data_IF_759488651291
#
_entry.id   IF_759488651291
#
_cell.length_a   1.000
_cell.length_b   1.000
_cell.length_c   1.000
_cell.angle_alpha   90.00
_cell.angle_beta   90.00
_cell.angle_gamma   90.00
#
_symmetry.space_group_name_H-M   'P 1'
#
loop_
_entity.id
_entity.type
_entity.pdbx_description
1 polymer ?
#
# COMPACT_ATOMS: atom_id res chain seq x y z
N UNK A 1 14.43 3.38 7.30
CA UNK A 1 14.43 3.24 5.76
C UNK A 1 13.04 3.20 4.48
N UNK A 2 13.37 3.62 3.54
CA UNK A 2 12.55 4.53 2.75
C UNK A 2 10.91 3.17 2.65
N UNK A 3 11.18 1.76 3.11
CA UNK A 3 9.86 1.26 3.03
C UNK A 3 9.29 1.51 4.11
N UNK A 4 9.79 1.76 5.35
CA UNK A 4 9.13 2.24 6.57
C UNK A 4 7.80 3.05 6.20
N UNK A 5 7.95 4.37 4.92
CA UNK A 5 7.05 5.33 5.00
C UNK A 5 5.76 5.20 4.42
N UNK A 6 4.61 5.78 4.80
CA UNK A 6 3.14 4.73 5.20
C UNK A 6 2.79 4.88 3.28
N UNK A 7 3.89 6.01 2.41
CA UNK A 7 3.22 6.00 0.88
C UNK A 7 4.28 4.80 0.00
N UNK A 8 5.09 4.01 0.77
CA UNK A 8 5.64 3.05 0.14
C UNK A 8 5.74 1.58 0.64
N UNK A 9 5.56 1.40 1.78
CA UNK A 9 4.92 0.37 3.08
C UNK A 9 3.75 0.56 3.68
N UNK A 10 3.53 -0.56 4.15
CA UNK A 10 1.96 -0.22 5.27
C UNK A 10 0.92 -0.28 4.38
N UNK A 11 0.76 -0.49 3.30
CA UNK A 11 -0.30 -0.10 2.10
C UNK A 11 -1.88 -1.48 2.85
N UNK A 12 -1.32 -2.65 3.00
CA UNK A 12 -1.74 -3.66 3.68
C UNK A 12 -2.42 -3.67 4.63
N UNK A 13 -1.54 -2.85 5.34
CA UNK A 13 -1.78 -2.46 7.51
C UNK A 13 -2.96 -1.94 6.98
N UNK A 14 -2.82 -0.76 5.91
CA UNK A 14 -4.05 0.04 6.14
C UNK A 14 -5.27 -0.26 5.69
N UNK A 15 -5.16 -1.31 4.74
CA UNK A 15 -6.38 -2.29 4.12
C UNK A 15 -7.19 -2.92 5.45
N UNK A 16 -6.55 -3.57 5.78
CA UNK A 16 -6.99 -4.68 7.41
C UNK A 16 -7.68 -3.40 8.17
N UNK A 17 -7.00 -2.27 8.27
CA UNK A 17 -7.63 -1.21 9.50
C UNK A 17 -9.05 -1.07 8.91
N UNK A 18 -9.57 -0.79 7.71
CA UNK A 18 -10.68 -0.80 6.83
C UNK A 18 -11.34 -1.61 7.28
N UNK A 19 -10.93 -2.73 6.84
CA UNK A 19 -11.50 -4.10 6.95
C UNK A 19 -12.56 -4.25 8.48
N UNK A 20 -11.53 -4.20 9.74
CA UNK A 20 -12.12 -4.18 11.03
C UNK A 20 -12.78 -3.24 11.27
N UNK A 21 -12.59 -1.51 10.90
CA UNK A 21 -13.33 -0.37 10.76
C UNK A 21 -15.00 -0.88 10.35
N UNK A 22 -15.12 -1.52 8.96
CA UNK A 22 -16.02 -2.41 8.63
C UNK A 22 -17.07 -2.91 9.24
N UNK A 23 -16.19 -4.11 9.94
CA UNK A 23 -16.68 -5.13 11.22
C UNK A 23 -17.73 -6.46 10.34
N UNK A 24 -18.07 -6.32 9.24
CA UNK A 24 -18.71 -6.83 8.36
C UNK A 24 -18.96 -6.80 7.08
N UNK A 25 -19.48 -7.92 6.36
CA UNK A 25 -19.46 -7.61 4.77
C UNK A 25 -20.59 -7.16 4.46
N UNK A 26 -22.11 -6.84 5.29
CA UNK A 26 -22.96 -6.47 4.74
C UNK A 26 -22.79 -4.80 4.83
N UNK A 27 -22.02 -4.12 5.98
CA UNK A 27 -21.91 -3.02 5.96
C UNK A 27 -20.33 -2.19 4.62
N UNK A 28 -19.90 -3.54 3.78
CA UNK A 28 -18.56 -2.93 3.20
C UNK A 28 -19.08 -1.89 1.80
N UNK A 29 -20.28 -2.12 1.63
CA UNK A 29 -20.62 -1.19 0.49
C UNK A 29 -21.33 -0.03 0.93
N UNK A 30 -22.11 0.18 1.65
CA UNK A 30 -22.15 1.31 2.30
C UNK A 30 -21.24 1.91 3.20
N UNK A 31 -20.03 1.62 3.69
CA UNK A 31 -18.90 2.43 4.09
C UNK A 31 -18.11 2.43 3.34
N UNK A 32 -17.93 1.81 1.82
CA UNK A 32 -17.31 1.86 0.37
C UNK A 32 -17.47 3.31 -0.15
N UNK A 33 -18.88 3.18 -0.22
CA UNK A 33 -19.82 4.09 -0.88
C UNK A 33 -19.35 5.95 -0.05
N UNK A 34 -19.20 5.88 1.13
CA UNK A 34 -19.09 7.23 2.49
C UNK A 34 -18.07 7.76 2.21
N UNK A 35 -16.92 6.27 1.94
CA UNK A 35 -15.75 6.77 1.52
C UNK A 35 -15.16 7.74 0.82
N UNK A 36 -15.84 7.01 -0.69
CA UNK A 36 -15.31 7.55 -1.93
C UNK A 36 -16.10 9.14 -1.92
N UNK A 37 -17.71 9.57 -1.52
CA UNK A 37 -18.04 10.51 -1.50
C UNK A 37 -17.05 11.35 -0.81
N UNK A 38 -16.51 10.92 0.62
CA UNK A 38 -15.69 11.86 1.50
C UNK A 38 -14.11 12.01 0.85
N UNK A 39 -14.09 11.15 -0.30
CA UNK A 39 -12.97 11.19 -1.31
C UNK A 39 -11.83 11.08 -0.34
N UNK A 40 -12.12 9.98 0.79
CA UNK A 40 -10.86 9.19 1.50
C UNK A 40 -10.60 8.33 0.73
N UNK A 41 -9.09 8.18 0.76
CA UNK A 41 -8.31 7.11 -0.27
C UNK A 41 -8.48 5.74 0.62
N UNK A 42 -9.03 4.69 -0.14
CA UNK A 42 -8.94 3.94 0.19
C UNK A 42 -7.36 2.92 -0.28
N UNK A 43 -6.68 2.55 0.44
CA UNK A 43 -5.70 2.00 0.47
C UNK A 43 -6.09 0.17 -0.16
N UNK A 44 -4.58 -0.12 -1.33
CA UNK A 44 -4.97 -1.15 -2.19
C UNK A 44 -5.51 -1.42 -3.74
N UNK A 45 -5.85 -0.53 -3.77
CA UNK A 45 -6.50 -0.21 -5.31
C UNK A 45 -5.76 1.01 -5.67
N UNK A 46 -6.15 0.69 -7.27
CA UNK A 46 -5.00 1.32 -8.68
C UNK A 46 -3.55 0.67 -8.26
N UNK A 47 -2.63 0.94 -9.36
CA UNK A 47 -1.60 0.87 -9.60
C UNK A 47 -0.78 2.10 -10.37
N UNK A 48 0.37 2.57 -10.46
CA UNK A 48 1.01 3.49 -11.14
C UNK A 48 1.42 2.98 -12.37
N UNK A 49 1.51 1.87 -12.61
CA UNK A 49 2.11 1.36 -13.84
C UNK A 49 0.92 0.27 -14.60
N UNK A 50 0.58 -0.86 -13.24
CA UNK A 50 -0.37 -1.58 -14.07
C UNK A 50 -2.11 -0.97 -14.25
N UNK A 51 -2.89 -0.70 -15.80
CA UNK A 51 -3.47 0.01 -16.21
C UNK A 51 -4.71 -1.29 -16.58
N UNK A 52 -4.30 -2.64 -16.03
CA UNK A 52 -5.18 -3.92 -16.37
C UNK A 52 -4.91 -4.44 -14.49
N UNK A 53 -5.70 -5.90 -14.47
CA UNK A 53 -5.25 -6.00 -12.98
C UNK A 53 -3.91 -6.70 -12.39
N UNK A 54 -3.59 -6.47 -11.46
CA UNK A 54 -2.11 -6.76 -10.67
C UNK A 54 -1.83 -8.09 -10.77
N UNK A 55 -1.34 -8.85 -11.95
CA UNK A 55 -1.40 -10.61 -11.84
C UNK A 55 -0.86 -11.55 -10.19
N UNK A 56 -0.41 -10.26 -8.92
CA UNK A 56 -0.17 -10.87 -8.13
C UNK A 56 -0.88 -10.43 -6.99
N UNK A 57 -2.28 -9.80 -7.16
CA UNK A 57 -3.47 -9.44 -6.68
C UNK A 57 -4.56 -10.74 -7.02
N UNK A 58 -4.23 -11.20 -8.52
CA UNK A 58 -4.75 -12.54 -8.15
C UNK A 58 -4.70 -13.85 -7.61
N UNK A 59 -3.55 -14.17 -7.25
CA UNK A 59 -2.89 -14.84 -6.97
C UNK A 59 -2.76 -15.10 -5.23
N UNK A 60 -2.76 -13.43 -4.89
CA UNK A 60 -3.29 -13.22 -3.31
C UNK A 60 -4.68 -13.73 -3.26
N UNK A 61 -5.88 -13.51 -3.83
CA UNK A 61 -6.93 -13.14 -4.07
C UNK A 61 -7.17 -14.81 -3.88
N UNK A 62 -7.01 -15.59 -4.82
CA UNK A 62 -7.43 -17.66 -4.62
C UNK A 62 -6.47 -17.73 -2.78
N UNK A 63 -5.37 -17.42 -2.61
CA UNK A 63 -5.03 -18.02 -1.47
C UNK A 63 -5.46 -17.33 -0.19
N UNK A 64 -5.98 -15.83 -0.24
CA UNK A 64 -6.94 -15.29 0.65
C UNK A 64 -8.33 -16.23 1.10
N UNK A 65 -8.48 -16.59 -0.28
CA UNK A 65 -9.77 -17.26 -0.15
C UNK A 65 -9.62 -18.89 0.59
N UNK A 66 -8.44 -19.53 -0.44
CA UNK A 66 -7.98 -21.36 0.55
C UNK A 66 -7.59 -21.18 2.14
N UNK A 67 -7.16 -19.79 2.83
CA UNK A 67 -6.52 -19.92 4.24
C UNK A 67 -8.15 -19.39 4.78
N UNK A 68 -8.72 -18.20 4.07
CA UNK A 68 -10.17 -18.16 5.10
C UNK A 68 -11.03 -19.05 5.30
N UNK A 69 -11.00 -20.19 4.22
CA UNK A 69 -11.58 -21.28 4.43
C UNK A 69 -10.90 -22.38 6.03
N UNK A 70 -9.60 -22.22 5.60
CA UNK A 70 -8.74 -23.62 6.62
C UNK A 70 -8.93 -22.98 8.00
N UNK A 71 -8.21 -21.52 8.21
CA UNK A 71 -8.79 -20.93 9.51
C UNK A 71 -10.38 -20.28 10.30
N UNK A 72 -11.13 -20.85 9.48
CA UNK A 72 -12.56 -20.23 9.60
C UNK A 72 -12.56 -18.29 9.81
N UNK A 73 -11.93 -18.12 9.32
CA UNK A 73 -11.63 -16.68 8.89
C UNK A 73 -12.32 -16.13 7.62
N UNK A 74 -13.07 -16.98 7.05
CA UNK A 74 -13.64 -16.20 5.51
C UNK A 74 -13.88 -15.03 5.41
N UNK A 75 -14.68 -14.57 6.54
CA UNK A 75 -15.23 -13.25 6.48
C UNK A 75 -13.54 -12.04 6.02
N UNK A 76 -12.89 -12.06 6.06
CA UNK A 76 -11.98 -11.05 5.76
C UNK A 76 -11.93 -11.30 3.99
N UNK A 77 -11.84 -12.37 3.39
CA UNK A 77 -12.00 -12.65 2.20
C UNK A 77 -13.27 -12.10 1.18
N UNK A 78 -14.66 -12.59 2.16
CA UNK A 78 -15.55 -11.72 1.47
C UNK A 78 -15.84 -10.36 1.73
N UNK A 79 -15.31 -9.97 2.68
CA UNK A 79 -15.40 -8.57 2.66
C UNK A 79 -14.65 -7.78 1.43
N UNK A 80 -13.50 -8.42 1.15
CA UNK A 80 -12.37 -8.05 0.29
C UNK A 80 -13.31 -8.02 -1.05
N UNK A 81 -13.66 -8.95 -1.34
CA UNK A 81 -14.29 -9.41 -2.32
C UNK A 81 -15.26 -8.67 -2.69
N UNK A 82 -16.39 -8.48 -1.48
CA UNK A 82 -17.46 -7.49 -2.28
C UNK A 82 -16.58 -5.99 -2.12
N UNK A 83 -15.84 -5.60 -1.47
CA UNK A 83 -15.27 -4.33 -2.09
C UNK A 83 -14.59 -4.09 -2.94
N UNK A 84 -14.13 -5.14 -3.36
CA UNK A 84 -13.21 -4.94 -4.88
C UNK A 84 -14.53 -4.39 -5.90
N UNK A 85 -15.74 -5.74 -5.81
CA UNK A 85 -16.72 -5.01 -6.79
C UNK A 85 -17.32 -3.92 -6.66
N UNK A 86 -17.66 -3.33 -5.62
CA UNK A 86 -17.48 -1.98 -4.81
C UNK A 86 -16.79 -1.40 -5.96
N UNK A 87 -15.48 -1.17 -5.81
CA UNK A 87 -14.22 -0.26 -6.23
C UNK A 87 -14.40 -0.66 -7.99
N UNK A 88 -14.66 -1.60 -8.26
CA UNK A 88 -14.48 -1.67 -9.94
C UNK A 88 -16.00 -1.11 -10.46
N UNK A 89 -17.02 -0.88 -9.85
CA UNK A 89 -18.05 -0.51 -10.41
C UNK A 89 -18.42 0.98 -10.27
N UNK A 90 -17.43 1.66 -9.17
CA UNK A 90 -17.88 2.89 -8.30
C UNK A 90 -16.73 3.40 -9.61
N UNK A 91 -15.40 2.69 -9.40
CA UNK A 91 -13.80 3.81 -9.61
C UNK A 91 -13.02 2.97 -10.90
N UNK A 92 -14.04 2.20 -11.45
CA UNK A 92 -13.13 1.44 -12.39
C UNK A 92 -11.57 0.82 -11.71
N UNK A 93 -11.52 0.65 -11.07
CA UNK A 93 -9.77 0.39 -10.36
C UNK A 93 -9.81 -1.36 -9.45
N UNK A 94 -8.93 -1.57 -10.24
CA UNK A 94 -8.22 -3.02 -9.80
C UNK A 94 -7.26 -2.69 -8.21
N UNK A 95 -8.04 -3.83 -7.89
CA UNK A 95 -6.83 -4.29 -6.82
C UNK A 95 -5.53 -4.06 -6.90
N UNK A 96 -4.86 -3.89 -6.41
CA UNK A 96 -3.17 -4.24 -6.26
C UNK A 96 -2.76 -5.55 -5.09
N UNK A 97 -1.88 -5.54 -5.39
CA UNK A 97 -0.76 -6.70 -4.58
C UNK A 97 -1.16 -6.54 -2.87
N UNK A 98 -1.40 -5.23 -2.32
CA UNK A 98 -1.29 -5.09 -0.90
C UNK A 98 -2.86 -5.61 -0.57
N UNK A 99 -3.86 -5.50 -1.83
CA UNK A 99 -5.08 -5.57 -0.75
C UNK A 99 -5.10 -7.00 -0.40
N UNK A 100 -5.01 -7.99 -1.18
CA UNK A 100 -5.11 -9.30 -0.64
C UNK A 100 -4.18 -10.07 0.42
N UNK A 101 -3.59 -9.48 0.13
CA UNK A 101 -1.98 -9.47 1.19
C UNK A 101 -2.52 -9.58 2.70
N UNK A 102 -3.36 -8.28 2.61
CA UNK A 102 -3.79 -7.86 3.83
C UNK A 102 -4.58 -9.41 4.82
N UNK A 103 -5.51 -9.69 3.63
CA UNK A 103 -6.98 -10.46 4.43
C UNK A 103 -6.57 -11.76 4.29
N UNK A 104 -5.47 -12.34 3.44
CA UNK A 104 -4.28 -13.46 3.55
C UNK A 104 -3.44 -13.14 5.23
N UNK A 105 -2.98 -12.41 4.92
CA UNK A 105 -1.91 -12.71 6.38
C UNK A 105 -2.64 -12.45 7.75
N UNK A 106 -3.98 -11.79 7.75
CA UNK A 106 -4.71 -11.24 8.83
C UNK A 106 -5.54 -12.88 9.03
N UNK A 107 -6.00 -13.37 8.01
CA UNK A 107 -6.53 -14.32 8.04
C UNK A 107 -5.86 -15.86 8.68
N UNK A 108 -4.04 -15.45 8.48
CA UNK A 108 -3.25 -16.42 8.71
C UNK A 108 -2.77 -16.21 10.82
N UNK A 109 -3.09 -15.16 10.83
CA UNK A 109 -2.86 -14.36 12.46
C UNK A 109 -1.87 -13.62 13.06
N UNK A 110 -1.30 -13.50 11.82
CA UNK A 110 0.17 -12.65 11.61
C UNK A 110 -0.45 -11.19 12.26
N UNK A 111 0.24 -10.82 13.30
CA UNK A 111 0.06 -9.35 13.94
C UNK A 111 0.61 -8.34 12.41
N UNK A 112 -0.35 -7.15 12.73
CA UNK A 112 -0.73 -6.36 11.28
C UNK A 112 0.82 -5.97 11.33
N UNK A 113 1.23 -5.12 12.24
CA UNK A 113 2.67 -4.18 12.96
C UNK A 113 4.07 -5.42 12.10
N UNK A 114 3.48 -6.75 12.11
CA UNK A 114 4.61 -7.85 11.12
C UNK A 114 4.16 -7.71 9.42
N UNK A 115 3.11 -7.36 8.99
CA UNK A 115 3.37 -7.21 7.84
C UNK A 115 4.18 -6.73 6.82
N UNK A 116 4.61 -5.07 7.01
CA UNK A 116 5.48 -4.58 6.61
C UNK A 116 7.02 -5.59 6.86
N UNK A 117 7.49 -5.97 8.05
CA UNK A 117 8.48 -6.70 8.23
C UNK A 117 8.66 -7.58 6.81
N UNK A 118 7.59 -8.39 7.41
CA UNK A 118 7.61 -9.68 5.66
C UNK A 118 7.85 -9.47 4.61
N UNK A 119 7.27 -8.52 4.11
CA UNK A 119 7.22 -7.49 2.84
C UNK A 119 8.81 -7.54 2.73
N UNK A 120 9.59 -6.65 4.16
CA UNK A 120 11.13 -6.88 3.83
C UNK A 120 11.68 -7.76 3.73
N UNK A 121 11.50 -9.24 4.50
CA UNK A 121 12.07 -10.46 4.18
C UNK A 121 11.76 -11.00 2.61
N UNK A 122 11.07 -11.05 2.00
CA UNK A 122 10.66 -11.32 1.04
C UNK A 122 11.91 -10.43 -0.22
N UNK A 123 11.51 -9.05 0.18
CA UNK A 123 12.17 -8.14 -1.24
C UNK A 123 13.60 -7.94 -0.91
N UNK A 124 13.78 -8.30 0.50
CA UNK A 124 15.85 -8.07 0.48
C UNK A 124 16.21 -8.92 -0.80
N UNK A 125 15.83 -10.08 -1.24
CA UNK A 125 16.45 -10.37 -2.52
C UNK A 125 16.62 -9.80 -3.51
N UNK A 126 15.62 -8.68 -4.01
CA UNK A 126 15.25 -8.09 -5.52
C UNK A 126 16.36 -6.90 -4.53
N UNK A 127 16.29 -6.33 -3.89
CA UNK A 127 17.23 -4.85 -3.29
C UNK A 127 18.82 -5.96 -3.36
N UNK A 128 18.76 -6.79 -3.00
CA UNK A 128 20.36 -7.00 -2.94
C UNK A 128 20.77 -7.99 -4.12
N UNK A 129 19.85 -7.63 -5.05
CA UNK A 129 20.08 -8.05 -6.56
C UNK A 129 20.38 -6.80 -7.01
N UNK A 130 20.16 -5.52 -7.35
CA UNK A 130 19.61 -4.66 -7.62
C UNK A 130 20.87 -3.70 -7.34
N UNK A 131 21.34 -3.93 -5.75
CA UNK A 131 22.83 -3.81 -5.45
C UNK A 131 23.76 -3.97 -6.45
N UNK A 132 24.01 -5.89 -6.60
CA UNK A 132 24.91 -6.20 -7.03
C UNK A 132 24.63 -5.62 -8.84
N UNK A 133 23.51 -5.35 -9.36
CA UNK A 133 23.45 -5.00 -10.96
C UNK A 133 24.49 -3.47 -11.19
N UNK A 134 24.08 -2.70 -9.46
CA UNK A 134 24.74 -1.88 -9.70
C UNK A 134 26.06 -1.33 -9.61
N UNK A 135 26.91 -2.10 -8.81
CA UNK A 135 28.27 -2.34 -8.51
C UNK A 135 28.80 -3.00 -10.10
N UNK A 136 28.10 -3.97 -10.90
CA UNK A 136 28.59 -3.96 -12.32
C UNK A 136 28.20 -2.95 -13.14
N UNK A 137 27.60 -2.41 -12.98
CA UNK A 137 27.41 -1.68 -13.97
C UNK A 137 27.43 -0.29 -12.96
N UNK A 138 28.00 0.41 -12.33
CA UNK A 138 27.76 1.49 -11.44
C UNK A 138 27.77 3.16 -11.94
N UNK A 139 26.62 3.48 -12.93
CA UNK A 139 26.08 4.83 -13.35
C UNK A 139 25.19 5.56 -11.72
N UNK A 140 25.83 6.04 -11.12
CA UNK A 140 25.27 7.32 -10.27
C UNK A 140 24.06 8.24 -10.56
N UNK A 141 23.24 7.79 -10.35
CA UNK A 141 21.94 8.90 -10.37
C UNK A 141 22.57 10.48 -9.88
N UNK A 142 22.57 11.19 -10.40
CA UNK A 142 22.69 12.80 -10.31
C UNK A 142 21.53 13.64 -10.03
N UNK A 143 20.78 13.64 -8.94
CA UNK A 143 19.27 14.96 -9.08
C UNK A 143 19.98 15.71 -9.13
N UNK A 144 19.18 16.95 -9.41
CA UNK A 144 19.60 18.47 -9.60
C UNK A 144 18.04 18.94 -9.13
N UNK A 145 18.18 20.23 -8.29
CA UNK A 145 17.26 20.30 -7.95
C UNK A 145 16.83 22.59 -8.12
N UNK A 146 15.94 22.61 -8.56
CA UNK A 146 15.38 23.78 -9.08
C UNK A 146 15.85 24.92 -7.74
N UNK A 147 15.91 26.08 -7.57
CA UNK A 147 16.19 26.89 -6.33
C UNK A 147 15.37 27.59 -6.71
N UNK A 148 14.37 27.74 -5.99
CA UNK A 148 12.76 28.65 -5.31
C UNK A 148 12.91 29.54 -3.92
N UNK A 149 14.37 29.54 -3.38
CA UNK A 149 14.62 30.45 -2.24
C UNK A 149 14.83 31.83 -2.30
N UNK A 150 14.92 32.52 -1.81
CA UNK A 150 14.94 33.87 -1.73
C UNK A 150 16.37 34.48 -2.23
N UNK A 151 16.67 35.23 -3.16
CA UNK A 151 17.57 35.89 -3.95
C UNK A 151 18.14 36.97 -3.62
N UNK A 152 19.79 37.25 -3.78
CA UNK A 152 20.26 38.77 -3.13
C UNK A 152 20.15 38.99 -1.62
N UNK A 153 19.98 38.02 -0.92
CA UNK A 153 19.75 38.31 0.44
C UNK A 153 21.09 38.76 1.30
N UNK A 154 20.96 40.03 1.90
CA UNK A 154 22.10 40.60 2.19
C UNK A 154 22.40 40.19 3.67
N UNK A 155 23.50 39.81 4.20
CA UNK A 155 23.97 39.69 5.71
C UNK A 155 23.43 40.73 6.60
N UNK A 156 22.44 40.16 7.78
CA UNK A 156 21.79 41.32 8.62
C UNK A 156 22.70 41.06 10.18
N UNK A 157 23.91 41.87 10.60
CA UNK A 157 24.17 41.31 11.82
C UNK A 157 23.15 41.12 12.44
N UNK A 158 24.21 40.08 13.82
CA UNK A 158 22.79 39.62 14.95
C UNK A 158 22.15 40.84 15.73
N UNK A 159 22.87 42.04 16.31
CA UNK A 159 22.37 42.83 17.30
C UNK A 159 21.29 43.46 16.07
N UNK A 160 21.21 43.87 14.88
CA UNK A 160 20.36 44.18 14.26
C UNK A 160 19.09 43.52 13.46
N UNK A 161 18.87 41.81 13.88
CA UNK A 161 17.75 40.94 13.68
C UNK A 161 17.29 41.53 14.48
N UNK A 162 15.32 41.29 14.35
CA UNK A 162 14.92 41.87 15.21
C UNK A 162 14.27 40.97 16.55
#
# INVERSE_FOLDING_TARGET
GTLKGPLHGGANEGVIKNLLEIGGVENVEAWTIDALEKKKKIMGFGHRVYRTEDPRATHLREMSGQFGERTGERKWYDMSRKMEEVMMREKHLNPNVDFYSASTYYALGIPTDLFTPIFACSRISGWTAHVLEQYENNRLIRPRAEYVGPRGLKYIPIGERG
#
